data_IF_968081264580
#
_entry.id   IF_968081264580
#
_cell.length_a   1.000
_cell.length_b   1.000
_cell.length_c   1.000
_cell.angle_alpha   90.00
_cell.angle_beta   90.00
_cell.angle_gamma   90.00
#
_symmetry.space_group_name_H-M   'P 1'
#
loop_
_entity.id
_entity.type
_entity.pdbx_description
1 polymer ?
#
# COMPACT_ATOMS: atom_id res chain seq x y z
N UNK A 1 5.50 -17.61 -32.45
CA UNK A 1 5.81 -17.01 -31.39
C UNK A 1 6.65 -15.77 -32.01
N UNK A 2 5.78 -14.78 -31.62
CA UNK A 2 6.31 -13.64 -31.75
C UNK A 2 7.86 -12.61 -31.26
N UNK A 3 8.86 -12.06 -31.86
CA UNK A 3 9.94 -11.37 -30.82
C UNK A 3 9.20 -10.89 -30.44
N UNK A 4 7.96 -10.21 -29.39
CA UNK A 4 8.05 -9.27 -28.51
C UNK A 4 7.72 -10.31 -27.40
N UNK A 5 6.51 -11.51 -27.68
CA UNK A 5 6.35 -12.43 -27.02
C UNK A 5 7.44 -13.56 -26.36
N UNK A 6 9.03 -13.00 -26.54
CA UNK A 6 9.62 -13.90 -26.39
C UNK A 6 10.67 -12.84 -25.09
N UNK A 7 9.85 -11.70 -24.95
CA UNK A 7 10.55 -11.49 -24.08
C UNK A 7 9.68 -10.37 -23.27
N UNK A 8 8.88 -10.83 -23.20
CA UNK A 8 7.47 -11.12 -22.27
C UNK A 8 8.04 -11.52 -20.95
N UNK A 9 7.99 -10.75 -19.76
CA UNK A 9 7.77 -11.48 -18.68
C UNK A 9 6.40 -11.68 -17.44
N UNK A 10 6.29 -12.02 -16.55
CA UNK A 10 5.37 -12.67 -15.94
C UNK A 10 5.59 -12.40 -14.50
N UNK A 11 4.60 -11.80 -13.23
CA UNK A 11 4.82 -12.07 -11.57
C UNK A 11 4.71 -13.73 -11.99
N UNK A 12 5.71 -14.01 -11.24
CA UNK A 12 5.79 -15.08 -10.17
C UNK A 12 4.70 -15.12 -9.25
N UNK A 13 4.74 -14.76 -8.42
CA UNK A 13 3.29 -14.22 -7.48
C UNK A 13 4.20 -15.29 -6.33
N UNK A 14 5.59 -14.94 -5.87
CA UNK A 14 6.36 -15.25 -4.71
C UNK A 14 5.35 -14.64 -3.88
N UNK A 15 4.95 -16.15 -2.46
CA UNK A 15 4.60 -15.51 -1.32
C UNK A 15 3.23 -15.27 -1.38
N UNK A 16 2.24 -15.29 -2.75
CA UNK A 16 0.98 -14.71 -2.74
C UNK A 16 0.24 -15.75 -2.73
N UNK A 17 -1.12 -15.61 -1.69
CA UNK A 17 -1.83 -17.22 -2.14
C UNK A 17 -2.98 -16.33 -3.17
N UNK A 18 -2.31 -17.25 -4.09
CA UNK A 18 -3.26 -17.33 -5.27
C UNK A 18 -5.08 -17.86 -5.57
N UNK A 19 -5.25 -18.87 -4.26
CA UNK A 19 -6.79 -19.14 -4.12
C UNK A 19 -7.12 -18.07 -2.76
N UNK A 20 -6.56 -17.84 -3.16
CA UNK A 20 -7.40 -16.77 -1.24
C UNK A 20 -8.29 -16.00 -2.05
N UNK A 21 -9.61 -15.40 -1.83
CA UNK A 21 -10.86 -15.54 -2.11
C UNK A 21 -11.28 -14.00 -0.86
N UNK A 22 -10.97 -12.55 -1.64
CA UNK A 22 -11.21 -11.42 -0.96
C UNK A 22 -12.42 -11.29 0.31
N UNK A 23 -12.01 -10.91 1.20
CA UNK A 23 -12.57 -10.93 2.43
C UNK A 23 -14.14 -10.67 2.08
N UNK A 24 -15.60 -10.67 1.89
CA UNK A 24 -16.97 -9.67 1.38
C UNK A 24 -17.02 -8.68 2.33
N UNK A 25 -16.53 -8.85 3.68
CA UNK A 25 -16.82 -7.29 4.05
C UNK A 25 -15.74 -6.10 3.94
N UNK A 26 -14.75 -6.39 3.16
CA UNK A 26 -13.71 -5.75 2.74
C UNK A 26 -13.99 -5.05 1.48
N UNK A 27 -15.21 -5.37 0.87
CA UNK A 27 -15.19 -5.69 -0.63
C UNK A 27 -16.17 -4.73 -1.28
N UNK A 28 -16.07 -3.47 -2.02
CA UNK A 28 -16.68 -2.92 -2.47
C UNK A 28 -17.14 -3.31 -3.89
N UNK A 29 -17.88 -2.84 -4.59
CA UNK A 29 -18.52 -2.76 -6.22
C UNK A 29 -18.04 -1.57 -6.76
N UNK A 30 -16.51 -1.66 -7.93
CA UNK A 30 -16.40 -0.40 -8.61
C UNK A 30 -16.98 -0.38 -9.74
N UNK A 31 -17.67 0.81 -9.40
CA UNK A 31 -18.77 1.17 -10.68
C UNK A 31 -17.47 1.48 -11.51
N UNK A 32 -17.45 1.49 -13.15
CA UNK A 32 -17.13 1.82 -14.24
C UNK A 32 -18.16 2.27 -15.59
N UNK A 33 -17.54 4.00 -15.37
CA UNK A 33 -18.41 4.23 -16.38
C UNK A 33 -17.86 4.48 -17.94
N UNK A 34 -16.38 3.95 -18.22
CA UNK A 34 -15.85 3.94 -18.93
C UNK A 34 -15.93 5.10 -19.98
N UNK A 35 -15.40 6.48 -19.69
CA UNK A 35 -15.61 8.12 -20.38
C UNK A 35 -16.90 7.89 -20.56
N UNK A 36 -17.96 7.25 -20.35
CA UNK A 36 -19.43 7.77 -20.69
C UNK A 36 -19.78 8.91 -19.65
N UNK A 37 -20.85 10.45 -20.37
CA UNK A 37 -21.67 11.04 -19.56
C UNK A 37 -23.13 10.37 -19.25
N UNK A 38 -23.88 11.32 -18.94
CA UNK A 38 -25.10 10.67 -18.48
C UNK A 38 -26.17 9.96 -19.56
N UNK A 39 -25.96 10.13 -20.77
CA UNK A 39 -26.54 9.83 -22.26
C UNK A 39 -25.56 8.91 -22.33
N UNK A 40 -25.06 8.43 -22.00
CA UNK A 40 -24.20 7.03 -22.21
C UNK A 40 -23.19 7.39 -23.44
N UNK A 41 -22.73 8.21 -23.67
CA UNK A 41 -21.95 9.32 -24.89
C UNK A 41 -20.69 8.93 -24.56
N UNK A 42 -19.41 9.12 -25.55
CA UNK A 42 -18.44 8.89 -24.68
C UNK A 42 -17.61 10.22 -24.67
N UNK A 43 -17.69 11.05 -23.59
CA UNK A 43 -17.15 12.26 -23.49
C UNK A 43 -15.59 12.16 -23.40
N UNK A 44 -15.08 11.24 -22.74
CA UNK A 44 -13.60 11.08 -22.25
C UNK A 44 -13.30 9.95 -23.38
N UNK A 45 -12.31 9.68 -24.46
CA UNK A 45 -11.97 8.82 -24.50
C UNK A 45 -10.71 8.02 -24.22
N UNK A 46 -10.04 7.10 -24.46
CA UNK A 46 -9.10 5.94 -24.07
C UNK A 46 -9.63 5.59 -22.35
N UNK A 47 -10.72 5.57 -21.74
CA UNK A 47 -11.41 5.08 -20.58
C UNK A 47 -11.75 3.81 -21.03
N UNK A 48 -11.30 2.64 -21.22
CA UNK A 48 -11.65 1.50 -21.17
C UNK A 48 -12.19 0.75 -20.30
N UNK A 49 -13.03 -0.21 -20.09
CA UNK A 49 -14.36 -0.70 -18.74
C UNK A 49 -13.15 -1.83 -18.56
N UNK A 50 -12.20 -2.39 -19.12
CA UNK A 50 -11.80 -3.85 -19.04
C UNK A 50 -12.44 -4.71 -17.95
N UNK A 51 -12.00 -6.01 -17.71
CA UNK A 51 -12.67 -6.50 -16.40
C UNK A 51 -13.72 -6.38 -15.23
N UNK A 52 -14.56 -6.95 -14.58
CA UNK A 52 -15.18 -6.83 -13.41
C UNK A 52 -14.60 -7.03 -12.46
N UNK A 53 -14.21 -5.86 -11.74
CA UNK A 53 -13.01 -6.00 -10.34
C UNK A 53 -13.42 -5.31 -9.11
N UNK A 54 -13.61 -5.82 -8.50
CA UNK A 54 -13.77 -5.64 -6.23
C UNK A 54 -12.93 -5.11 -6.27
N UNK A 55 -12.98 -3.85 -5.86
CA UNK A 55 -12.49 -2.69 -5.03
C UNK A 55 -12.00 -3.77 -3.34
N UNK A 56 -10.88 -3.64 -2.76
CA UNK A 56 -10.65 -3.93 -1.24
C UNK A 56 -10.32 -2.75 -0.73
N UNK A 57 -11.35 -2.60 0.53
CA UNK A 57 -11.03 -1.41 0.79
C UNK A 57 -9.45 -1.72 2.23
N UNK A 58 -8.95 -0.48 1.81
CA UNK A 58 -7.54 -0.60 2.58
C UNK A 58 -7.26 0.14 3.80
N UNK A 59 -7.36 -0.08 4.69
CA UNK A 59 -6.69 0.87 5.87
C UNK A 59 -5.43 1.46 5.86
N UNK A 60 -5.98 2.58 5.04
CA UNK A 60 -4.83 3.96 5.01
C UNK A 60 -4.92 4.85 6.75
N UNK A 61 -5.54 4.91 7.03
CA UNK A 61 -5.67 5.42 8.30
C UNK A 61 -5.17 4.54 9.15
N UNK A 62 -4.57 3.93 9.50
CA UNK A 62 -4.22 3.01 10.45
C UNK A 62 -4.54 3.36 12.23
N UNK A 63 -5.82 4.19 11.89
CA UNK A 63 -6.49 3.93 13.31
C UNK A 63 -6.86 3.52 14.79
N UNK A 64 -6.84 2.09 14.06
CA UNK A 64 -7.12 1.28 15.42
C UNK A 64 -5.44 0.72 15.58
N UNK A 65 -4.81 1.27 17.18
CA UNK A 65 -3.56 0.92 17.63
C UNK A 65 -3.33 -0.52 18.69
N UNK A 66 -2.41 -0.88 18.42
CA UNK A 66 -2.12 -2.64 18.81
C UNK A 66 -1.84 -3.29 18.11
N UNK A 67 -1.60 -4.91 18.36
CA UNK A 67 -1.11 -5.58 17.30
C UNK A 67 -2.16 -6.55 16.60
N UNK A 68 -1.43 -7.31 15.97
CA UNK A 68 -2.43 -7.57 14.44
C UNK A 68 -1.74 -8.88 13.89
N UNK A 69 -1.72 -10.34 13.62
CA UNK A 69 -1.61 -10.98 12.84
C UNK A 69 -2.20 -10.83 11.44
N UNK A 70 -0.89 -11.31 10.73
CA UNK A 70 -0.76 -11.20 9.26
C UNK A 70 -1.27 -12.45 8.53
N UNK A 71 -2.66 -12.74 8.17
CA UNK A 71 -3.43 -13.83 7.78
C UNK A 71 -2.54 -14.30 6.55
N UNK A 72 -2.57 -13.65 5.69
CA UNK A 72 -2.08 -13.71 4.02
C UNK A 72 -1.90 -13.01 3.53
N UNK A 73 -1.17 -12.80 2.44
CA UNK A 73 -0.84 -11.82 1.21
C UNK A 73 -1.67 -12.17 0.04
N UNK A 74 -2.15 -11.55 -0.33
CA UNK A 74 -3.25 -11.50 -1.87
C UNK A 74 -2.73 -10.06 -2.86
N UNK A 75 -2.92 -10.95 -3.81
CA UNK A 75 -3.70 -9.75 -4.98
C UNK A 75 -4.34 -9.12 -5.27
N UNK A 76 -4.32 -7.84 -5.40
CA UNK A 76 -5.11 -6.88 -5.50
C UNK A 76 -5.28 -6.36 -7.18
N UNK A 77 -6.07 -6.28 -8.18
CA UNK A 77 -5.85 -6.31 -9.22
C UNK A 77 -6.52 -4.44 -9.57
N UNK A 78 -6.24 -3.78 -8.39
CA UNK A 78 -7.01 -1.99 -8.31
C UNK A 78 -5.46 -1.74 -8.43
N UNK A 79 -4.36 -1.92 -7.58
CA UNK A 79 -3.01 -1.75 -7.78
C UNK A 79 -1.76 -2.27 -7.69
N UNK A 80 -0.66 -1.79 -8.01
CA UNK A 80 0.50 -2.64 -8.28
C UNK A 80 1.03 -3.12 -7.15
N UNK A 81 1.23 -2.78 -5.91
CA UNK A 81 1.38 -3.64 -4.78
C UNK A 81 0.43 -4.05 -4.09
N UNK A 82 0.96 -5.41 -3.58
CA UNK A 82 0.52 -6.40 -3.12
C UNK A 82 -0.19 -5.96 -1.77
N UNK A 83 -1.28 -6.51 -1.19
CA UNK A 83 -2.23 -6.28 0.11
C UNK A 83 -1.78 -7.12 1.04
N UNK A 84 -1.68 -7.11 2.47
CA UNK A 84 -1.78 -8.57 3.40
C UNK A 84 -3.45 -8.01 4.33
N UNK A 85 -4.05 -9.54 4.47
CA UNK A 85 -5.37 -9.27 5.21
C UNK A 85 -4.81 -9.37 6.91
N UNK A 86 -4.92 -8.76 7.62
CA UNK A 86 -4.58 -8.83 8.88
C UNK A 86 -5.79 -9.19 9.54
N UNK A 87 -5.31 -9.73 11.26
CA UNK A 87 -6.08 -9.80 12.28
C UNK A 87 -5.69 -9.12 13.49
N UNK A 88 -6.78 -8.48 13.98
CA UNK A 88 -6.72 -7.97 15.58
C UNK A 88 -7.32 -8.92 16.85
N UNK A 89 -6.13 -9.02 17.32
CA UNK A 89 -7.03 -9.85 18.73
C UNK A 89 -8.14 -9.43 19.11
N UNK A 90 -8.80 -9.23 18.54
CA UNK A 90 -10.44 -8.90 18.86
C UNK A 90 -10.94 -9.65 17.74
N UNK A 91 -10.32 -10.12 16.61
CA UNK A 91 -10.71 -10.59 15.39
C UNK A 91 -11.73 -9.91 14.06
N UNK A 92 -11.35 -8.75 14.57
CA UNK A 92 -11.47 -7.55 13.22
C UNK A 92 -9.89 -7.68 12.61
N UNK A 93 -10.99 -7.99 11.23
CA UNK A 93 -9.88 -8.08 9.76
C UNK A 93 -9.77 -6.24 9.08
N UNK A 94 -8.26 -6.68 8.74
CA UNK A 94 -8.23 -5.29 8.02
C UNK A 94 -7.30 -5.88 6.60
N UNK A 95 -7.94 -4.89 5.55
CA UNK A 95 -6.44 -4.75 4.31
C UNK A 95 -5.48 -3.77 4.69
N UNK A 96 -4.00 -3.85 4.64
CA UNK A 96 -3.04 -2.98 4.91
C UNK A 96 -1.94 -3.33 3.03
N UNK A 97 -1.42 -2.24 2.49
CA UNK A 97 -0.64 -2.69 2.14
C UNK A 97 0.62 -3.39 2.39
N UNK A 98 1.19 -4.67 1.63
CA UNK A 98 1.98 -5.66 2.01
C UNK A 98 3.43 -4.80 1.65
N UNK A 99 4.35 -4.69 3.17
CA UNK A 99 5.87 -4.47 3.26
C UNK A 99 6.27 -5.79 2.57
N UNK A 100 7.97 -5.06 1.73
CA UNK A 100 8.65 -6.11 2.04
C UNK A 100 9.14 -6.50 2.79
N UNK A 101 9.10 -8.25 2.49
CA UNK A 101 9.60 -9.07 3.49
C UNK A 101 8.91 -9.64 4.39
N UNK A 102 7.59 -9.07 4.02
CA UNK A 102 6.27 -9.21 5.02
C UNK A 102 5.76 -10.68 4.54
N UNK A 103 5.57 -11.74 5.72
CA UNK A 103 4.93 -12.70 5.32
C UNK A 103 3.71 -13.41 6.34
N UNK A 104 3.20 -14.69 5.81
CA UNK A 104 1.54 -15.25 6.63
C UNK A 104 2.30 -15.59 8.15
N UNK A 105 1.75 -15.17 9.24
CA UNK A 105 1.94 -15.28 10.82
C UNK A 105 3.01 -14.45 10.95
N UNK A 106 3.45 -13.34 10.64
CA UNK A 106 4.39 -11.78 11.17
C UNK A 106 3.27 -11.35 11.96
N UNK A 107 3.69 -10.71 12.95
CA UNK A 107 2.83 -9.47 13.92
C UNK A 107 3.36 -8.50 13.79
N UNK A 108 2.36 -7.65 13.49
CA UNK A 108 3.07 -6.07 13.12
C UNK A 108 1.63 -4.92 14.28
N UNK A 109 2.51 -4.22 14.68
CA UNK A 109 2.10 -2.93 15.53
C UNK A 109 1.61 -1.72 14.95
N UNK A 110 0.78 -1.33 15.51
CA UNK A 110 -0.16 0.10 14.96
C UNK A 110 0.23 1.10 16.23
N UNK A 111 0.86 2.28 16.62
CA UNK A 111 1.36 2.82 17.85
C UNK A 111 2.24 3.22 18.22
N UNK A 112 2.49 4.60 19.19
CA UNK A 112 3.17 5.03 19.33
C UNK A 112 4.52 4.34 19.75
N UNK A 113 4.07 3.43 20.81
CA UNK A 113 5.49 2.18 20.99
C UNK A 113 5.82 1.00 20.59
N UNK A 114 5.28 0.79 19.58
CA UNK A 114 5.81 -0.06 18.01
C UNK A 114 7.57 0.15 17.75
N UNK A 115 7.83 -1.28 17.69
CA UNK A 115 8.88 -1.17 17.16
C UNK A 115 9.53 -1.23 15.76
N UNK A 116 10.33 -0.58 15.42
CA UNK A 116 11.20 -0.05 14.06
C UNK A 116 11.48 -1.58 13.22
N UNK A 117 9.99 -2.15 13.21
CA UNK A 117 9.80 -3.21 11.93
C UNK A 117 9.30 -2.95 11.05
N UNK A 118 9.45 -3.68 9.78
CA UNK A 118 8.36 -3.63 8.32
C UNK A 118 7.23 -3.93 8.46
N UNK A 119 6.65 -3.17 8.22
CA UNK A 119 4.98 -2.99 8.38
C UNK A 119 4.64 -2.85 9.72
N UNK A 120 5.09 -2.07 10.77
CA UNK A 120 4.39 -1.46 12.39
C UNK A 120 4.34 0.34 11.13
N UNK A 121 3.16 0.53 11.86
CA UNK A 121 3.20 1.97 11.54
C UNK A 121 2.75 2.63 12.95
N UNK A 122 3.76 4.23 12.88
CA UNK A 122 4.12 5.04 14.09
C UNK A 122 3.85 6.13 13.52
N UNK A 123 3.85 7.25 14.43
CA UNK A 123 3.86 8.83 13.92
C UNK A 123 5.69 9.09 13.99
N UNK A 124 5.21 9.78 12.83
CA UNK A 124 7.13 10.06 12.44
C UNK A 124 7.89 10.65 13.46
N UNK A 125 7.03 11.10 14.51
CA UNK A 125 7.87 11.54 15.84
C UNK A 125 8.71 10.29 16.30
N UNK A 126 8.45 9.46 16.29
CA UNK A 126 9.22 7.61 16.63
C UNK A 126 9.90 6.97 15.94
N UNK A 127 9.62 7.73 14.56
CA UNK A 127 10.39 6.95 13.95
C UNK A 127 11.75 7.29 13.18
N UNK A 128 13.49 6.64 13.77
CA UNK A 128 14.68 7.29 13.38
C UNK A 128 14.69 7.54 12.08
N UNK A 129 15.92 8.84 12.31
CA UNK A 129 15.87 9.35 10.89
C UNK A 129 17.28 8.46 10.10
N UNK A 130 17.21 7.97 8.70
CA UNK A 130 17.26 6.86 7.98
C UNK A 130 16.84 6.53 7.44
N UNK A 131 15.93 5.74 8.36
CA UNK A 131 14.81 4.80 8.08
C UNK A 131 13.86 4.72 7.25
N UNK A 132 13.87 3.94 5.93
CA UNK A 132 12.87 3.56 4.99
C UNK A 132 11.15 3.67 5.30
N UNK A 133 10.70 4.84 4.82
CA UNK A 133 9.00 4.38 5.40
C UNK A 133 8.21 4.84 4.13
N UNK A 134 6.73 4.07 4.28
CA UNK A 134 5.75 4.28 3.00
C UNK A 134 4.51 4.61 3.88
N UNK A 135 3.62 4.80 2.84
CA UNK A 135 2.46 5.08 4.05
C UNK A 135 2.15 6.44 4.41
N UNK A 136 2.26 7.77 4.22
CA UNK A 136 3.00 8.40 4.70
C UNK A 136 1.05 9.66 4.55
N UNK A 137 1.12 9.92 5.75
CA UNK A 137 0.11 10.95 5.48
C UNK A 137 0.58 12.48 5.42
N UNK A 138 -0.35 13.21 4.95
CA UNK A 138 -0.09 14.42 4.41
C UNK A 138 -0.31 15.51 5.49
N UNK A 139 -1.69 15.10 6.38
CA UNK A 139 -2.16 15.60 7.54
C UNK A 139 -2.17 14.52 8.45
N UNK A 140 -2.62 14.91 9.39
CA UNK A 140 -2.54 13.93 11.00
C UNK A 140 -3.88 13.74 10.86
N UNK A 141 -4.46 12.21 10.98
CA UNK A 141 -5.43 11.12 11.20
C UNK A 141 -6.28 11.21 9.42
N UNK A 142 -5.83 12.23 8.08
CA UNK A 142 -6.37 11.94 7.11
C UNK A 142 -5.87 10.43 6.07
N UNK A 143 -5.41 9.71 6.59
CA UNK A 143 -4.51 9.16 6.18
C UNK A 143 -3.76 8.64 5.41
N UNK A 144 -2.76 7.95 4.82
CA UNK A 144 -1.66 7.60 3.91
C UNK A 144 -1.90 8.34 2.04
N UNK A 145 -1.22 9.10 1.99
CA UNK A 145 -1.53 9.73 0.41
C UNK A 145 -0.14 9.44 -0.08
N UNK A 146 0.99 9.11 0.60
CA UNK A 146 2.36 9.48 -0.47
C UNK A 146 2.74 7.61 0.26
N UNK A 147 3.57 7.94 -0.88
CA UNK A 147 4.63 5.93 -1.36
C UNK A 147 3.49 5.19 -1.26
N UNK A 148 2.99 4.40 -1.84
CA UNK A 148 1.74 3.72 -2.51
C UNK A 148 2.02 2.75 -3.01
N UNK A 149 2.59 3.15 -4.03
CA UNK A 149 3.02 1.99 -5.40
C UNK A 149 3.79 0.70 -4.98
N UNK A 150 3.95 0.19 -5.88
CA UNK A 150 4.73 -1.47 -5.79
C UNK A 150 6.74 -0.80 -5.81
N UNK A 151 7.13 -1.24 -4.79
CA UNK A 151 8.26 -1.61 -4.53
C UNK A 151 8.99 0.15 -4.32
N UNK A 152 8.10 0.70 -3.94
CA UNK A 152 8.55 2.61 -3.35
C UNK A 152 8.74 2.30 -1.97
N UNK A 153 9.89 3.57 -1.39
CA UNK A 153 10.17 3.46 -0.43
C UNK A 153 10.55 5.40 -0.62
N UNK A 154 10.05 5.77 0.58
CA UNK A 154 11.03 7.56 0.86
C UNK A 154 12.06 7.18 2.56
N UNK A 155 12.81 8.25 2.05
CA UNK A 155 14.12 8.11 3.25
C UNK A 155 13.34 9.43 4.58
N UNK A 156 13.53 9.03 5.84
CA UNK A 156 13.16 10.02 6.78
C UNK A 156 14.29 10.77 6.42
N UNK A 157 14.89 11.78 6.25
CA UNK A 157 16.39 12.62 6.05
C UNK A 157 16.31 13.24 7.57
N UNK A 158 15.61 14.20 8.09
CA UNK A 158 15.50 15.18 9.15
C UNK A 158 14.55 15.07 10.09
N UNK A 159 14.29 15.51 11.45
CA UNK A 159 13.71 16.13 11.84
C UNK A 159 13.74 17.45 12.92
N UNK A 160 12.86 18.42 12.19
CA UNK A 160 13.20 20.00 13.13
C UNK A 160 12.03 20.53 13.51
N UNK A 161 11.60 21.37 14.49
CA UNK A 161 10.81 22.15 14.51
C UNK A 161 9.07 22.06 14.52
N UNK A 162 9.06 19.91 14.85
CA UNK A 162 7.68 19.54 14.86
C UNK A 162 7.45 19.39 13.48
N UNK A 163 8.23 19.38 12.46
CA UNK A 163 8.40 19.13 10.70
C UNK A 163 9.58 17.77 10.62
N UNK A 164 8.88 16.92 9.56
CA UNK A 164 9.91 15.90 9.16
C UNK A 164 10.47 16.22 7.71
N UNK A 165 11.99 15.92 7.61
CA UNK A 165 12.24 16.17 5.87
C UNK A 165 11.80 14.45 5.18
N UNK A 166 10.95 14.38 4.54
CA UNK A 166 11.01 12.93 3.81
C UNK A 166 11.50 13.46 1.84
N UNK A 167 12.19 12.43 1.98
CA UNK A 167 13.26 12.55 0.35
C UNK A 167 12.23 10.84 -0.37
N UNK A 168 11.32 11.96 -0.81
CA UNK A 168 10.21 11.26 -1.81
C UNK A 168 11.37 10.13 -2.74
N UNK A 169 10.63 9.16 -3.58
CA UNK A 169 10.99 8.76 -4.64
C UNK A 169 11.06 8.93 -6.31
N UNK A 170 10.32 10.25 -6.33
CA UNK A 170 10.79 11.22 -7.08
C UNK A 170 12.25 11.71 -7.40
N UNK A 171 12.96 12.26 -5.54
CA UNK A 171 13.93 12.72 -5.52
C UNK A 171 13.55 13.81 -4.43
N UNK A 172 11.89 14.38 -4.47
CA UNK A 172 11.54 15.55 -3.76
C UNK A 172 11.86 15.36 -2.63
N UNK A 173 12.53 16.61 -1.91
CA UNK A 173 12.23 16.70 -0.53
C UNK A 173 10.82 17.24 0.15
N UNK A 174 10.48 16.92 0.46
CA UNK A 174 8.72 17.48 1.24
C UNK A 174 9.08 17.56 2.97
N UNK A 175 8.40 18.76 3.51
CA UNK A 175 8.25 18.63 5.32
C UNK A 175 6.99 18.09 5.43
N UNK A 176 7.02 17.33 6.06
CA UNK A 176 5.05 16.49 6.35
C UNK A 176 5.20 16.87 8.31
N UNK A 177 4.46 17.25 8.91
CA UNK A 177 4.26 17.33 10.26
C UNK A 177 4.58 15.88 10.98
N UNK A 178 5.37 15.92 11.88
CA UNK A 178 6.16 15.06 12.68
C UNK A 178 4.66 14.03 13.49
N UNK A 179 3.45 14.60 13.52
CA UNK A 179 2.37 13.79 14.01
C UNK A 179 1.59 12.68 12.84
N UNK A 180 2.27 13.10 11.63
CA UNK A 180 1.75 12.24 10.87
C UNK A 180 2.07 10.97 11.11
N UNK A 181 1.43 9.76 11.07
CA UNK A 181 2.05 8.33 10.43
C UNK A 181 2.67 8.01 9.24
N UNK A 182 3.38 7.12 9.53
CA UNK A 182 3.81 6.53 8.28
C UNK A 182 4.01 4.91 8.37
N UNK A 183 4.42 4.12 7.90
CA UNK A 183 4.78 2.79 8.05
C UNK A 183 6.35 2.83 7.45
N UNK A 184 6.57 1.63 8.56
CA UNK A 184 8.39 0.96 8.11
C UNK A 184 8.40 0.39 7.55
N UNK A 185 9.57 0.60 6.53
CA UNK A 185 9.88 -0.20 5.31
C UNK A 185 9.32 0.20 4.19
N UNK A 186 9.89 -0.50 3.16
CA UNK A 186 9.79 -0.62 1.66
C UNK A 186 8.22 -1.21 1.16
N UNK A 187 7.27 -0.66 0.08
CA UNK A 187 6.27 -1.24 -0.21
C UNK A 187 6.95 -2.73 -1.30
N UNK A 188 5.77 -3.58 -0.81
CA UNK A 188 6.05 -5.13 -1.51
C UNK A 188 6.15 -4.84 -2.76
N UNK A 189 6.49 -6.05 -3.87
CA UNK A 189 6.05 -6.69 -5.23
C UNK A 189 7.23 -5.17 -5.74
N UNK A 190 8.64 -5.19 -5.51
CA UNK A 190 9.81 -4.68 -6.35
C UNK A 190 9.77 -4.93 -7.41
N UNK A 191 9.77 -6.11 -8.04
CA UNK A 191 9.73 -6.76 -9.24
C UNK A 191 8.83 -5.84 -10.41
N UNK A 192 7.59 -5.39 -9.88
CA UNK A 192 6.92 -4.69 -10.76
C UNK A 192 7.26 -3.80 -11.71
N UNK A 193 8.05 -3.01 -11.77
CA UNK A 193 8.98 -1.95 -12.51
C UNK A 193 9.90 -3.01 -13.93
N UNK A 194 10.21 -4.11 -13.23
CA UNK A 194 10.80 -4.81 -14.33
C UNK A 194 9.76 -5.88 -15.16
N UNK A 195 8.23 -5.69 -15.09
CA UNK A 195 7.65 -6.46 -15.85
C UNK A 195 7.63 -6.00 -17.26
N UNK A 196 7.94 -6.53 -18.46
CA UNK A 196 7.45 -6.10 -19.34
C UNK A 196 6.32 -7.11 -20.47
N UNK A 197 5.35 -5.88 -20.90
CA UNK A 197 4.01 -6.77 -21.21
C UNK A 197 4.45 -6.67 -22.81
#
# INVERSE_FOLDING_TARGET
>A
TTPSRRHMTVSAFEGIDKKAKPERSLTEVLSKHAGRNSYGRITVRHRGGGNKQKYRIIDFKRDKEGKATVVNLQYDPNRSANIALIEYEDGERRYILAPNGLKAGHIIMTGPDADILPGNCLPIANIPVGEEIHCIELYPGKGAQLVRAAGVAAQLMAKENGMAQVRLPSGEVRYVRENCKATIGQVGNTDWANIQI
#
